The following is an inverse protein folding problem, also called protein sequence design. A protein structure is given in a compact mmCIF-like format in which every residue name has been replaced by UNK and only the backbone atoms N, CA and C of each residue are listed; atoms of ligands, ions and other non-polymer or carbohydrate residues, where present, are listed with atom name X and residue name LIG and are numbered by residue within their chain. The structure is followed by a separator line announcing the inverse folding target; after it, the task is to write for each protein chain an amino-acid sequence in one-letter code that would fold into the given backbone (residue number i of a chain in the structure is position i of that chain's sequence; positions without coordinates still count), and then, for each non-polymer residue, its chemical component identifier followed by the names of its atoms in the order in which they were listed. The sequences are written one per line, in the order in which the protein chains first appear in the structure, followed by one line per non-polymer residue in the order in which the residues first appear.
data_IF_353194920069
#
_entry.id   IF_353194920069
#
_cell.length_a   1.000
_cell.length_b   1.000
_cell.length_c   1.000
_cell.angle_alpha   90.00
_cell.angle_beta   90.00
_cell.angle_gamma   90.00
#
_symmetry.space_group_name_H-M   'P 1'
#
loop_
_entity.id
_entity.type
_entity.pdbx_description
1 polymer ?
#
# COMPACT_ATOMS: atom_id res chain seq x y z
N UNK A 1 -18.80 24.36 -29.90
CA UNK A 1 -17.95 23.39 -29.05
C UNK A 1 -17.33 24.01 -27.84
N UNK A 2 -17.34 23.79 -26.55
CA UNK A 2 -16.18 24.67 -25.63
C UNK A 2 -15.87 23.39 -24.86
N UNK A 3 -14.52 23.06 -24.66
CA UNK A 3 -13.87 22.36 -24.12
C UNK A 3 -13.74 22.72 -22.85
N UNK A 4 -14.13 21.94 -21.56
CA UNK A 4 -14.23 21.94 -20.65
C UNK A 4 -12.56 21.25 -20.16
N UNK A 5 -11.15 22.33 -20.29
CA UNK A 5 -9.90 21.60 -19.55
C UNK A 5 -10.49 21.53 -17.96
N UNK A 6 -10.41 19.95 -18.07
CA UNK A 6 -10.28 20.02 -16.06
C UNK A 6 -9.08 19.77 -16.07
N UNK A 7 -8.64 20.80 -15.35
CA UNK A 7 -6.79 21.03 -14.56
C UNK A 7 -7.47 20.37 -13.26
N UNK A 8 -7.11 18.66 -13.81
CA UNK A 8 -6.90 17.54 -11.92
C UNK A 8 -6.16 18.10 -11.19
N UNK A 9 -6.02 18.99 -10.52
CA UNK A 9 -5.34 19.14 -9.41
C UNK A 9 -4.52 18.03 -8.60
N UNK A 10 -3.07 17.45 -8.43
CA UNK A 10 -2.98 16.58 -7.83
C UNK A 10 -3.78 16.38 -6.76
N UNK A 11 -4.96 15.46 -6.51
CA UNK A 11 -5.74 15.27 -5.32
C UNK A 11 -4.95 15.19 -4.66
N UNK A 12 -4.84 15.85 -3.23
CA UNK A 12 -3.74 15.82 -1.76
C UNK A 12 -4.02 14.61 -1.60
N UNK A 13 -2.65 13.77 -1.01
CA UNK A 13 -2.95 12.42 -0.87
C UNK A 13 -3.71 11.93 0.41
N UNK A 14 -4.91 10.60 0.11
CA UNK A 14 -5.88 10.84 1.15
C UNK A 14 -5.08 10.83 2.49
N UNK A 15 -5.48 11.36 3.66
CA UNK A 15 -4.93 11.45 4.82
C UNK A 15 -5.79 10.54 5.72
N UNK A 16 -5.88 9.50 5.55
CA UNK A 16 -7.04 8.58 6.63
C UNK A 16 -5.82 7.83 6.39
N UNK A 17 -5.43 7.25 7.92
CA UNK A 17 -4.78 6.43 8.71
C UNK A 17 -4.57 5.17 8.09
N UNK A 18 -3.71 4.54 6.87
CA UNK A 18 -3.32 3.63 6.56
C UNK A 18 -2.11 3.10 7.33
N UNK A 19 -2.26 2.19 8.02
CA UNK A 19 -1.09 1.19 8.55
C UNK A 19 0.03 0.79 7.31
N UNK A 20 0.84 1.00 7.63
CA UNK A 20 2.46 0.81 6.68
C UNK A 20 2.78 -0.21 7.48
N UNK A 21 3.71 -0.82 6.98
CA UNK A 21 4.78 -2.00 7.86
C UNK A 21 5.82 -2.14 6.60
N UNK A 22 6.68 -2.87 6.90
CA UNK A 22 7.86 -3.39 6.10
C UNK A 22 7.86 -4.70 6.01
N UNK A 23 8.59 -5.29 4.75
CA UNK A 23 8.75 -6.70 5.02
C UNK A 23 9.81 -7.29 3.49
N UNK A 24 10.62 -7.63 4.02
CA UNK A 24 11.70 -7.61 3.00
C UNK A 24 12.60 -6.60 2.27
N UNK A 25 11.99 -5.38 3.44
CA UNK A 25 13.16 -3.97 2.88
C UNK A 25 12.28 -3.08 2.08
N UNK A 26 10.44 -3.39 1.92
CA UNK A 26 9.76 -3.02 0.95
C UNK A 26 8.67 -2.20 2.05
N UNK A 27 7.79 -1.46 1.81
CA UNK A 27 6.46 -0.82 2.10
C UNK A 27 5.10 -1.68 1.59
N UNK A 28 4.58 -2.00 2.64
CA UNK A 28 2.75 -2.90 2.26
C UNK A 28 1.69 -1.70 3.82
N UNK A 29 1.00 -1.81 2.77
CA UNK A 29 0.07 -0.58 3.22
C UNK A 29 -1.18 -1.39 3.68
N UNK A 30 -2.07 -1.21 4.76
CA UNK A 30 -3.14 -2.51 5.25
C UNK A 30 -4.31 -1.68 4.15
N UNK A 31 -4.74 -2.39 2.88
CA UNK A 31 -6.13 -2.17 2.79
C UNK A 31 -7.52 -3.46 3.33
N UNK A 32 -7.85 -2.07 4.14
CA UNK A 32 -9.32 -3.27 4.34
C UNK A 32 -10.72 -3.01 4.04
N UNK A 33 -11.20 -4.10 3.28
CA UNK A 33 -12.60 -3.95 2.89
C UNK A 33 -13.20 -4.75 3.62
N UNK A 34 -14.43 -4.57 3.18
CA UNK A 34 -15.50 -5.67 4.56
C UNK A 34 -15.33 -6.69 3.95
N UNK A 35 -14.82 -7.72 4.75
CA UNK A 35 -14.95 -9.02 4.55
C UNK A 35 -13.34 -9.26 3.75
N UNK A 36 -12.59 -8.64 3.95
CA UNK A 36 -11.23 -9.03 3.62
C UNK A 36 -10.24 -7.68 4.21
N UNK A 37 -9.08 -8.21 4.90
CA UNK A 37 -7.73 -6.85 4.73
C UNK A 37 -7.09 -8.08 3.99
N UNK A 38 -6.34 -6.89 3.06
CA UNK A 38 -4.53 -7.54 2.81
C UNK A 38 -4.22 -6.44 2.83
N UNK A 39 -2.80 -6.61 2.71
CA UNK A 39 -1.36 -5.74 2.55
C UNK A 39 -0.96 -5.67 1.15
N UNK A 40 -0.65 -4.57 0.79
CA UNK A 40 -0.48 -4.17 -0.36
C UNK A 40 0.69 -3.47 -1.22
N UNK A 41 1.56 -4.35 -1.49
CA UNK A 41 2.85 -3.39 -1.59
C UNK A 41 3.84 -3.80 -3.00
N UNK A 42 5.36 -4.23 -3.31
CA UNK A 42 5.47 -4.65 -4.56
C UNK A 42 6.48 -5.84 -3.91
N UNK A 43 6.67 -6.87 -4.98
CA UNK A 43 7.63 -7.74 -4.92
C UNK A 43 9.16 -7.31 -5.08
N UNK A 44 10.15 -8.27 -5.25
CA UNK A 44 11.55 -7.76 -5.17
C UNK A 44 11.91 -7.10 -6.65
N UNK A 45 10.72 -7.54 -7.34
CA UNK A 45 10.67 -7.25 -8.93
C UNK A 45 9.91 -5.78 -9.70
N UNK A 46 9.38 -5.17 -8.28
CA UNK A 46 8.32 -4.41 -8.58
C UNK A 46 6.77 -4.06 -8.54
N UNK A 47 6.90 -5.67 -8.98
CA UNK A 47 5.22 -6.35 -9.49
C UNK A 47 4.62 -5.48 -8.19
N UNK A 48 3.32 -5.45 -8.31
CA UNK A 48 2.57 -5.14 -7.50
C UNK A 48 2.16 -6.45 -6.45
N UNK A 49 1.98 -6.70 -5.63
CA UNK A 49 1.70 -7.98 -4.32
C UNK A 49 0.74 -7.92 -3.55
N UNK A 50 -0.23 -8.38 -3.00
CA UNK A 50 -1.33 -8.61 -2.45
C UNK A 50 -1.16 -9.89 -1.38
N UNK A 51 -0.49 -9.49 0.16
CA UNK A 51 -0.11 -10.47 1.44
C UNK A 51 -1.13 -10.34 2.01
N UNK A 52 -1.51 -11.73 2.66
CA UNK A 52 -2.25 -11.97 3.88
C UNK A 52 -1.50 -11.86 5.15
N UNK A 53 -2.16 -11.44 6.40
CA UNK A 53 -1.20 -11.39 7.39
C UNK A 53 -0.53 -12.94 8.01
N UNK A 54 -0.92 -13.53 8.17
CA UNK A 54 -0.17 -14.66 7.59
C UNK A 54 1.50 -14.97 6.62
N UNK A 55 1.51 -14.38 5.67
CA UNK A 55 2.21 -14.33 4.62
C UNK A 55 3.22 -13.45 4.92
N UNK A 56 2.73 -12.43 5.60
CA UNK A 56 3.78 -11.45 6.54
C UNK A 56 4.56 -11.74 7.80
N UNK A 57 4.24 -12.60 8.52
CA UNK A 57 4.11 -13.35 9.67
C UNK A 57 5.35 -14.36 9.18
N UNK A 58 5.00 -15.17 8.20
CA UNK A 58 6.22 -15.87 7.64
C UNK A 58 7.41 -15.25 7.44
N UNK A 59 7.06 -14.07 6.26
CA UNK A 59 8.09 -13.37 6.04
C UNK A 59 8.96 -12.17 6.54
N UNK A 60 8.69 -12.27 7.84
CA UNK A 60 9.34 -11.20 8.72
C UNK A 60 8.93 -10.01 8.66
N UNK A 61 8.15 -9.17 9.23
CA UNK A 61 7.38 -7.96 9.01
C UNK A 61 8.24 -7.24 10.53
N UNK A 62 8.00 -5.91 9.98
CA UNK A 62 8.40 -4.31 11.19
C UNK A 62 7.50 -3.53 10.80
N UNK A 63 6.75 -2.46 12.11
CA UNK A 63 6.86 -1.10 11.72
C UNK A 63 7.58 -0.31 11.11
N UNK A 64 9.03 -0.44 11.26
CA UNK A 64 9.98 0.76 10.99
C UNK A 64 10.27 -0.33 9.82
N UNK A 65 11.02 0.71 8.54
CA UNK A 65 11.88 0.23 8.05
C UNK A 65 13.61 0.23 9.00
N UNK A 66 14.07 -1.25 8.50
CA UNK A 66 15.28 -1.64 8.93
C UNK A 66 16.00 -0.17 8.48
N UNK A 67 17.09 -0.07 8.73
CA UNK A 67 18.29 1.23 8.32
C UNK A 67 18.67 0.21 7.86
#
# INVERSE_FOLDING_TARGET
MNAVTSTEEPSRPPTVPNTVIWCCGRPYVLESRPGRARWVGTDGRGRPEALSSAELQRRGWSHRRAC
#
